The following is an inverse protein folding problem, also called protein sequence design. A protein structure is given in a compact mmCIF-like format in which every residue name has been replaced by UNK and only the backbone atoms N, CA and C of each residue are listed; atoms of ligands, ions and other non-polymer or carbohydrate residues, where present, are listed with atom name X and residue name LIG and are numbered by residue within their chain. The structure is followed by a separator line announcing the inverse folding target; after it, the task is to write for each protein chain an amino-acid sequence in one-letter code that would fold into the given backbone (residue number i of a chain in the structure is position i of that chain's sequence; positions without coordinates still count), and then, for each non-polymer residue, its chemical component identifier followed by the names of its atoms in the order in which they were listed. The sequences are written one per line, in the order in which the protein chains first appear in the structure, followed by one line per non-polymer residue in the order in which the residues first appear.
data_IF_583060164746
#
_entry.id   IF_583060164746
#
_cell.length_a   1.000
_cell.length_b   1.000
_cell.length_c   1.000
_cell.angle_alpha   90.00
_cell.angle_beta   90.00
_cell.angle_gamma   90.00
#
_symmetry.space_group_name_H-M   'P 1'
#
loop_
_entity.id
_entity.type
_entity.pdbx_description
1 polymer ?
#
# COMPACT_ATOMS: atom_id res chain seq x y z
N UNK A 1 1.15 -5.90 -15.12
CA UNK A 1 1.15 -6.47 -16.61
C UNK A 1 -0.44 -7.61 -16.12
N UNK A 2 -0.18 -8.71 -15.31
CA UNK A 2 -1.22 -9.50 -15.18
C UNK A 2 -2.33 -9.21 -15.20
N UNK A 3 -3.20 -7.57 -14.41
CA UNK A 3 -4.37 -6.69 -14.20
C UNK A 3 -4.88 -6.60 -15.32
N UNK A 4 -4.13 -5.84 -16.44
CA UNK A 4 -4.34 -6.04 -18.09
C UNK A 4 -4.69 -7.33 -18.37
N UNK A 5 -4.22 -8.10 -18.72
CA UNK A 5 -4.35 -9.33 -19.34
C UNK A 5 -5.52 -10.00 -18.83
N UNK A 6 -5.92 -10.07 -17.14
CA UNK A 6 -7.09 -10.26 -16.83
C UNK A 6 -8.40 -9.80 -17.09
N UNK A 7 -8.00 -8.21 -17.11
CA UNK A 7 -9.27 -7.28 -17.39
C UNK A 7 -9.89 -7.59 -18.97
N UNK A 8 -8.58 -7.20 -19.90
CA UNK A 8 -8.91 -7.15 -21.04
C UNK A 8 -9.25 -8.84 -22.00
N UNK A 9 -8.94 -10.15 -21.33
CA UNK A 9 -8.93 -11.49 -22.14
C UNK A 9 -10.81 -11.33 -22.70
N UNK A 10 -11.21 -11.71 -23.41
CA UNK A 10 -12.35 -12.53 -23.93
C UNK A 10 -13.15 -13.35 -23.08
N UNK A 11 -12.02 -14.36 -22.29
CA UNK A 11 -12.82 -14.95 -21.88
C UNK A 11 -13.50 -14.55 -19.93
N UNK A 12 -12.75 -13.33 -19.73
CA UNK A 12 -13.12 -12.88 -18.51
C UNK A 12 -14.54 -12.13 -18.70
N UNK A 13 -15.33 -12.84 -18.22
CA UNK A 13 -17.29 -12.58 -19.11
C UNK A 13 -17.62 -11.17 -17.29
N UNK A 14 -16.83 -11.04 -16.24
CA UNK A 14 -16.80 -10.62 -15.18
C UNK A 14 -15.50 -10.10 -14.94
N UNK A 15 -15.25 -8.69 -15.03
CA UNK A 15 -14.16 -7.82 -14.63
C UNK A 15 -13.49 -8.18 -13.04
N UNK A 16 -12.71 -8.20 -12.07
CA UNK A 16 -12.74 -7.92 -10.89
C UNK A 16 -12.73 -6.06 -10.73
N UNK A 17 -14.13 -6.35 -9.80
CA UNK A 17 -14.05 -5.29 -8.75
C UNK A 17 -12.80 -4.35 -8.24
N UNK A 18 -12.46 -5.40 -7.48
CA UNK A 18 -10.70 -4.68 -6.55
C UNK A 18 -9.70 -5.60 -7.29
N UNK A 19 -8.56 -4.97 -6.93
CA UNK A 19 -7.55 -5.34 -6.70
C UNK A 19 -7.02 -4.84 -5.14
N UNK A 20 -6.47 -5.77 -4.58
CA UNK A 20 -6.05 -5.80 -2.77
C UNK A 20 -4.48 -6.08 -2.97
N UNK A 21 -3.69 -4.89 -3.11
CA UNK A 21 -2.16 -5.02 -3.07
C UNK A 21 -1.66 -4.48 -2.06
N UNK A 22 -0.29 -4.65 -1.49
CA UNK A 22 0.52 -3.57 -0.72
C UNK A 22 0.48 -2.43 -1.36
N UNK A 23 0.34 -1.56 -0.58
CA UNK A 23 0.63 -0.05 -0.75
C UNK A 23 0.59 1.56 0.24
N UNK A 24 1.59 1.78 0.39
CA UNK A 24 2.20 2.87 1.33
C UNK A 24 3.36 3.85 -0.04
N UNK A 25 3.90 4.68 1.49
CA UNK A 25 4.48 5.66 0.93
C UNK A 25 5.93 5.31 0.44
N UNK A 26 6.21 4.12 0.69
CA UNK A 26 7.94 3.20 0.38
C UNK A 26 7.09 2.31 -0.67
N UNK A 27 6.09 2.07 -1.12
CA UNK A 27 5.77 1.08 -2.10
C UNK A 27 4.31 1.74 -2.62
N UNK A 28 4.43 2.30 -3.37
CA UNK A 28 3.53 3.50 -3.69
C UNK A 28 2.91 3.04 -5.12
N UNK A 29 3.07 1.85 -6.14
CA UNK A 29 2.05 1.28 -6.93
C UNK A 29 1.59 2.35 -8.07
N UNK A 30 2.24 3.25 -8.18
CA UNK A 30 2.33 3.70 -8.98
C UNK A 30 1.38 3.98 -10.60
N UNK A 31 2.40 3.07 -10.85
CA UNK A 31 1.94 2.21 -12.74
C UNK A 31 0.40 1.22 -12.39
N UNK A 32 0.91 0.75 -11.32
CA UNK A 32 -0.52 -0.22 -10.85
C UNK A 32 -1.85 0.61 -10.69
N UNK A 33 -1.73 1.90 -9.98
CA UNK A 33 -2.59 2.78 -9.57
C UNK A 33 -3.25 3.52 -10.62
N UNK A 34 -2.63 3.89 -11.71
CA UNK A 34 -2.70 4.66 -12.54
C UNK A 34 -3.71 3.19 -13.94
N UNK A 35 -2.97 2.23 -14.01
CA UNK A 35 -3.31 1.10 -14.61
C UNK A 35 -5.23 0.50 -14.74
N UNK A 36 -5.14 0.43 -13.08
CA UNK A 36 -6.19 -0.10 -12.51
C UNK A 36 -7.51 0.74 -12.77
N UNK A 37 -7.22 2.18 -12.28
CA UNK A 37 -8.23 3.37 -13.07
C UNK A 37 -8.27 3.16 -14.27
N UNK A 38 -7.64 3.40 -15.42
CA UNK A 38 -8.07 3.15 -16.77
C UNK A 38 -8.93 1.48 -16.97
N UNK A 39 -8.74 0.36 -16.35
CA UNK A 39 -9.55 -0.40 -16.37
C UNK A 39 -10.87 -0.64 -15.68
N UNK A 40 -10.78 0.21 -14.70
CA UNK A 40 -12.10 0.65 -13.86
C UNK A 40 -12.25 -0.47 -12.53
N UNK A 41 -10.58 -0.91 -12.20
CA UNK A 41 -10.51 -1.63 -11.35
C UNK A 41 -10.03 -0.70 -10.18
N UNK A 42 -10.79 -1.03 -8.46
CA UNK A 42 -10.33 -0.20 -7.52
C UNK A 42 -9.24 -0.60 -6.98
N UNK A 43 -8.36 -0.19 -6.33
CA UNK A 43 -7.68 -0.76 -5.63
C UNK A 43 -7.45 -0.42 -3.93
N UNK A 44 -7.86 -1.62 -3.63
CA UNK A 44 -7.62 -1.75 -1.87
C UNK A 44 -5.68 -1.70 -1.62
N UNK A 45 -5.46 -1.01 -0.59
CA UNK A 45 -3.76 -0.99 -0.22
C UNK A 45 -4.63 -1.55 1.23
N UNK A 46 -3.30 -3.13 1.11
CA UNK A 46 -3.21 -3.70 2.14
C UNK A 46 -2.11 -3.31 2.98
N UNK A 47 -1.59 -3.64 3.58
CA UNK A 47 -0.54 -3.36 4.98
C UNK A 47 -0.37 -0.93 4.91
N UNK A 48 -0.87 -1.30 4.99
CA UNK A 48 -0.89 0.81 4.65
C UNK A 48 0.37 1.10 5.68
N UNK A 49 -0.12 0.72 7.00
CA UNK A 49 0.77 1.00 8.19
C UNK A 49 2.36 0.19 7.87
N UNK A 50 2.76 -0.62 6.74
CA UNK A 50 4.06 -1.30 6.42
C UNK A 50 4.26 -2.60 7.56
N UNK A 51 2.96 -2.89 7.87
CA UNK A 51 3.24 -4.38 8.73
C UNK A 51 3.77 -4.12 9.98
N UNK A 52 3.91 -3.38 10.34
CA UNK A 52 4.63 -3.60 11.90
C UNK A 52 4.48 -4.34 12.47
N UNK A 53 3.26 -4.98 13.10
CA UNK A 53 3.13 -6.07 13.79
C UNK A 53 4.29 -7.52 13.41
N UNK A 54 4.21 -7.73 12.11
CA UNK A 54 4.71 -8.59 11.25
C UNK A 54 6.40 -8.41 10.70
N UNK A 55 7.13 -7.23 11.34
CA UNK A 55 8.14 -7.17 10.90
C UNK A 55 9.15 -7.95 11.75
N UNK A 56 8.51 -8.83 12.60
CA UNK A 56 9.38 -9.65 13.49
C UNK A 56 9.42 -10.85 12.26
N UNK A 57 8.35 -11.34 11.69
CA UNK A 57 7.99 -12.30 10.43
C UNK A 57 9.11 -12.02 8.51
N UNK A 58 8.53 -10.72 8.81
CA UNK A 58 9.37 -10.37 7.65
C UNK A 58 10.21 -9.86 7.80
N UNK A 59 11.77 -9.98 7.59
CA UNK A 59 12.76 -9.66 7.85
C UNK A 59 12.95 -8.02 6.51
N UNK A 60 12.82 -7.36 6.90
CA UNK A 60 12.60 -5.78 6.51
C UNK A 60 14.33 -5.36 7.08
N UNK A 61 15.44 -5.13 6.39
CA UNK A 61 16.57 -4.33 6.93
C UNK A 61 15.89 -2.86 7.04
N UNK A 62 15.08 -2.33 6.61
CA UNK A 62 14.35 -1.01 6.75
C UNK A 62 13.84 -0.19 8.49
N UNK A 63 14.09 0.63 8.56
CA UNK A 63 13.22 1.60 9.75
C UNK A 63 11.38 1.24 9.62
N UNK A 64 10.95 1.07 10.31
CA UNK A 64 9.45 1.23 10.24
C UNK A 64 8.86 2.58 9.84
N UNK A 65 8.24 1.87 9.14
CA UNK A 65 7.13 3.08 8.42
C UNK A 65 6.44 4.26 9.24
N UNK A 66 5.97 3.54 10.19
CA UNK A 66 5.58 4.40 11.17
C UNK A 66 6.29 4.89 12.25
N UNK A 67 7.93 4.83 11.82
CA UNK A 67 8.75 5.96 12.44
C UNK A 67 9.37 6.52 11.29
N UNK A 68 9.52 6.45 10.29
CA UNK A 68 10.30 7.63 9.02
C UNK A 68 9.98 8.79 9.00
N UNK A 69 10.84 9.74 9.32
CA UNK A 69 10.98 10.83 9.60
C UNK A 69 9.66 12.01 9.27
N UNK A 70 9.76 11.54 7.59
CA UNK A 70 8.49 12.37 6.65
C UNK A 70 7.23 12.44 7.47
N UNK A 71 6.85 11.06 7.48
CA UNK A 71 5.49 10.23 8.28
C UNK A 71 5.58 10.83 9.71
N UNK A 72 6.37 10.99 10.70
CA UNK A 72 6.46 11.43 12.15
C UNK A 72 6.84 12.84 11.99
N UNK A 73 7.48 13.79 11.26
CA UNK A 73 7.22 15.52 10.51
C UNK A 73 6.07 15.90 10.49
N UNK A 74 5.61 14.85 9.15
CA UNK A 74 3.98 15.65 8.93
C UNK A 74 2.95 15.23 10.29
N UNK A 75 3.41 14.32 11.02
CA UNK A 75 1.86 14.11 11.84
C UNK A 75 2.04 15.01 12.97
N UNK A 76 3.34 15.58 13.40
CA UNK A 76 3.66 16.41 13.72
C UNK A 76 2.78 17.97 13.85
N UNK A 77 2.69 17.96 12.34
CA UNK A 77 2.73 19.32 11.85
C UNK A 77 1.41 19.41 11.66
N UNK A 78 0.51 18.32 12.14
CA UNK A 78 -1.18 18.25 11.36
C UNK A 78 -1.88 18.05 12.69
N UNK A 79 -0.72 17.77 13.93
CA UNK A 79 -1.43 17.06 15.47
C UNK A 79 -2.16 15.74 14.91
N UNK A 80 -1.98 15.10 14.10
CA UNK A 80 -2.38 13.98 13.79
C UNK A 80 -1.15 12.65 14.41
N UNK A 81 -1.62 11.52 14.38
CA UNK A 81 -0.87 10.26 14.80
C UNK A 81 -0.48 9.83 13.50
N UNK A 82 1.21 9.24 13.56
CA UNK A 82 1.95 8.61 11.85
C UNK A 82 0.93 7.56 11.20
N UNK A 83 -0.11 6.81 11.69
CA UNK A 83 -0.93 5.84 11.20
C UNK A 83 -2.01 6.63 10.50
N UNK A 84 -2.87 7.46 11.27
CA UNK A 84 -3.55 8.17 10.19
C UNK A 84 -2.82 9.29 9.50
N UNK A 85 -1.72 9.56 9.18
CA UNK A 85 -0.95 10.50 7.47
C UNK A 85 -0.93 9.35 6.87
N UNK A 86 -0.27 8.06 7.71
CA UNK A 86 -0.09 6.95 6.35
C UNK A 86 -1.75 6.70 5.61
N UNK A 87 -2.66 6.72 6.59
CA UNK A 87 -4.13 5.80 6.07
C UNK A 87 -4.48 6.93 5.09
N UNK A 88 -4.58 8.29 5.59
CA UNK A 88 -4.88 9.33 4.70
C UNK A 88 -4.12 9.89 3.70
N UNK A 89 -3.26 9.35 3.48
CA UNK A 89 -2.22 9.49 2.58
C UNK A 89 -2.64 8.26 1.11
N UNK A 90 -2.91 7.26 1.63
CA UNK A 90 -3.87 6.07 0.45
C UNK A 90 -4.87 6.22 0.38
N UNK A 91 -6.24 7.24 0.94
CA UNK A 91 -7.49 7.67 1.15
C UNK A 91 -7.35 8.78 -0.29
N UNK A 92 -6.55 9.84 -0.03
CA UNK A 92 -5.96 10.64 -0.87
C UNK A 92 -5.71 10.67 -2.13
N UNK A 93 -4.70 9.04 -2.19
CA UNK A 93 -4.58 8.93 -3.55
C UNK A 93 -5.71 7.74 -4.44
N UNK A 94 -7.10 7.91 -3.70
CA UNK A 94 -8.18 7.06 -4.27
C UNK A 94 -8.55 5.85 -4.02
N UNK A 95 -7.17 5.54 -2.84
CA UNK A 95 -7.70 3.97 -2.67
C UNK A 95 -8.34 3.60 -1.35
N UNK A 96 -8.93 2.86 -1.44
CA UNK A 96 -9.26 2.33 0.52
C UNK A 96 -8.40 1.99 1.01
N UNK A 97 -8.46 1.81 2.19
CA UNK A 97 -6.77 1.35 2.99
C UNK A 97 -7.81 0.34 3.94
N UNK A 98 -6.86 -0.14 4.74
CA UNK A 98 -7.64 -1.81 5.46
C UNK A 98 -6.55 -1.70 6.69
N UNK A 99 -6.39 -0.53 7.43
CA UNK A 99 -5.39 -0.78 8.18
C UNK A 99 -5.98 -1.53 10.05
N UNK A 100 -4.97 -2.77 10.03
CA UNK A 100 -5.30 -4.10 11.52
C UNK A 100 -4.77 -3.07 12.67
N UNK A 101 -6.30 -3.41 13.51
CA UNK A 101 -5.76 -3.31 14.89
C UNK A 101 -6.36 -3.75 15.85
N UNK A 102 -5.91 -4.41 16.99
CA UNK A 102 -6.32 -5.07 17.56
C UNK A 102 -6.87 -4.11 19.30
N UNK A 103 -6.36 -2.78 19.20
CA UNK A 103 -6.20 -1.63 20.11
C UNK A 103 -7.55 -1.04 19.82
N UNK A 104 -8.44 -0.92 20.47
CA UNK A 104 -9.74 -0.35 20.11
C UNK A 104 -9.79 1.39 19.91
N UNK A 105 -8.71 2.13 20.69
CA UNK A 105 -7.79 3.62 20.27
C UNK A 105 -7.38 3.71 19.06
N UNK A 106 -6.69 3.18 18.93
CA UNK A 106 -6.04 3.00 17.36
C UNK A 106 -7.27 2.62 16.41
N UNK A 107 -8.32 1.72 16.74
CA UNK A 107 -9.05 1.10 15.83
C UNK A 107 -9.74 2.51 14.92
N UNK A 108 -10.70 3.51 16.55
CA UNK A 108 -11.04 5.04 16.06
C UNK A 108 -10.17 5.57 15.10
N UNK A 109 -9.15 5.75 16.08
CA UNK A 109 -8.01 6.63 15.21
C UNK A 109 -7.95 6.99 13.54
N UNK A 110 -8.09 5.28 13.33
CA UNK A 110 -7.47 4.96 12.16
C UNK A 110 -8.84 4.90 11.10
N UNK A 111 -9.83 4.94 11.61
CA UNK A 111 -11.28 5.51 10.51
C UNK A 111 -11.00 7.36 11.15
N UNK A 112 -10.61 7.97 12.10
CA UNK A 112 -10.61 9.34 11.70
C UNK A 112 -9.91 10.24 10.64
N UNK A 113 -10.02 9.69 9.93
CA UNK A 113 -9.10 10.01 8.37
C UNK A 113 -9.71 10.91 7.65
N UNK A 114 -11.16 10.61 7.64
CA UNK A 114 -12.22 11.53 7.09
C UNK A 114 -11.91 12.97 6.72
N UNK A 115 -12.30 13.39 7.93
CA UNK A 115 -12.39 14.54 8.41
C UNK A 115 -11.44 15.85 8.81
N UNK A 116 -10.65 15.65 7.45
CA UNK A 116 -9.17 16.34 7.65
C UNK A 116 -8.18 15.50 6.13
N UNK A 117 -7.63 16.23 5.99
CA UNK A 117 -7.09 16.32 4.19
C UNK A 117 -5.16 16.52 4.75
N UNK A 118 -4.22 15.63 3.85
CA UNK A 118 -3.34 16.39 4.23
C UNK A 118 -3.11 17.25 2.86
N UNK A 119 -2.11 18.38 3.29
CA UNK A 119 -1.82 19.56 2.39
C UNK A 119 -1.13 19.06 1.14
N UNK A 120 -1.21 19.52 -0.17
CA UNK A 120 -0.07 19.39 -1.28
C UNK A 120 1.53 19.01 -0.70
N UNK A 121 1.59 20.01 -0.06
CA UNK A 121 3.06 19.99 0.28
C UNK A 121 3.63 18.38 0.47
N UNK A 122 2.59 17.98 2.29
CA UNK A 122 2.88 16.55 2.32
C UNK A 122 2.56 15.66 1.81
N UNK A 123 1.32 15.66 0.88
CA UNK A 123 0.95 14.56 -0.16
C UNK A 123 2.43 14.60 -1.34
N UNK A 124 3.08 15.53 -1.61
CA UNK A 124 4.61 15.22 -2.24
C UNK A 124 5.27 14.68 -1.65
N UNK A 125 5.49 15.31 -0.25
CA UNK A 125 6.45 14.76 0.50
C UNK A 125 6.49 13.24 0.67
N UNK A 126 5.56 12.49 1.53
CA UNK A 126 5.03 11.58 1.33
C UNK A 126 5.35 10.30 -0.28
N UNK A 127 5.01 10.94 -1.05
CA UNK A 127 5.09 10.76 -2.47
C UNK A 127 6.13 10.27 -3.22
N UNK A 128 7.38 10.94 -2.88
CA UNK A 128 8.59 11.17 -2.79
C UNK A 128 9.19 9.84 -1.96
N UNK A 129 9.10 9.42 -1.19
CA UNK A 129 9.78 8.71 -0.57
C UNK A 129 10.44 7.51 -0.94
N UNK A 130 11.87 7.15 -0.77
CA UNK A 130 12.97 6.58 -1.58
C UNK A 130 13.63 5.86 -0.14
N UNK A 131 14.24 4.40 -0.47
CA UNK A 131 13.88 3.70 -1.76
C UNK A 131 12.23 2.86 -2.06
N UNK A 132 11.58 2.82 -2.93
CA UNK A 132 10.96 2.03 -3.19
C UNK A 132 11.02 0.59 -2.90
N UNK A 133 10.53 0.14 -1.85
CA UNK A 133 10.57 -1.24 -1.04
C UNK A 133 9.53 -2.02 -0.94
N UNK A 134 9.49 -2.98 -1.47
CA UNK A 134 8.03 -4.21 -1.35
C UNK A 134 8.67 -4.89 -0.08
N UNK A 135 7.48 -5.22 1.52
CA UNK A 135 7.50 -5.53 2.51
C UNK A 135 7.38 -6.70 2.24
N UNK A 136 5.75 -6.90 1.70
CA UNK A 136 5.54 -8.78 1.25
C UNK A 136 5.96 -8.84 -0.16
N UNK A 137 7.02 -9.27 -0.42
CA UNK A 137 7.72 -10.14 -1.20
C UNK A 137 7.06 -11.18 -2.37
N UNK A 138 6.67 -11.93 -0.66
CA UNK A 138 5.26 -13.15 -1.44
C UNK A 138 6.58 -14.55 -2.03
N UNK A 139 8.26 -14.53 -1.21
CA UNK A 139 8.90 -15.61 -1.26
C UNK A 139 8.39 -17.11 -0.61
N UNK A 140 7.36 -17.32 -0.23
CA UNK A 140 6.54 -18.01 0.38
C UNK A 140 5.99 -19.16 -1.34
N UNK A 141 5.45 -18.36 -2.33
CA UNK A 141 4.99 -18.49 -3.39
C UNK A 141 5.99 -19.19 -4.55
N UNK A 142 7.23 -19.16 -4.39
CA UNK A 142 8.23 -19.23 -4.88
C UNK A 142 8.44 -20.90 -5.31
N UNK A 143 8.76 -21.79 -6.13
CA UNK A 143 8.59 -23.08 -6.46
C UNK A 143 9.64 -23.37 -7.68
N UNK A 144 10.64 -24.57 -7.31
CA UNK A 144 11.77 -24.64 -8.50
C UNK A 144 10.97 -25.90 -9.64
N UNK A 145 9.57 -25.95 -9.30
CA UNK A 145 9.12 -26.74 -10.11
C UNK A 145 8.20 -26.09 -11.38
N UNK A 146 8.23 -24.42 -10.56
CA UNK A 146 6.93 -23.26 -11.25
C UNK A 146 5.85 -23.12 -10.45
N UNK A 147 4.78 -22.14 -10.54
CA UNK A 147 4.92 -21.04 -11.60
C UNK A 147 6.26 -20.03 -11.72
N UNK A 148 6.62 -19.67 -10.45
CA UNK A 148 7.38 -18.77 -10.05
C UNK A 148 8.26 -19.21 -9.61
N UNK A 149 9.47 -19.32 -9.94
CA UNK A 149 10.98 -19.84 -9.60
C UNK A 149 11.53 -18.39 -9.22
N UNK A 150 11.43 -17.20 -8.93
CA UNK A 150 12.18 -16.42 -8.90
C UNK A 150 11.16 -14.83 -8.57
N UNK A 151 11.29 -13.58 -7.66
CA UNK A 151 10.53 -12.65 -7.44
C UNK A 151 10.01 -11.94 -8.53
N UNK A 152 10.84 -11.30 -9.54
CA UNK A 152 11.08 -10.97 -10.61
C UNK A 152 9.53 -11.83 -11.49
N UNK A 153 10.03 -13.04 -11.37
CA UNK A 153 8.17 -13.87 -12.40
C UNK A 153 7.42 -13.86 -11.57
N UNK A 154 7.50 -13.70 -10.01
CA UNK A 154 5.85 -13.66 -9.40
C UNK A 154 5.82 -11.98 -9.43
N UNK A 155 6.29 -10.64 -9.77
CA UNK A 155 5.54 -9.84 -9.66
C UNK A 155 5.78 -9.14 -11.47
N UNK A 156 6.17 -9.61 -11.89
CA UNK A 156 6.13 -8.94 -13.52
C UNK A 156 7.07 -7.73 -13.67
N UNK A 157 8.48 -7.78 -13.08
CA UNK A 157 9.59 -6.85 -12.51
C UNK A 157 10.69 -7.32 -13.41
#
# INVERSE_FOLDING_TARGET
KKLSELCLDSRTRIRPAVNQVELHPLHRQDALLARARELGVHLTAYSPLGSADSASMLKHDGASLLAHPAVVRAARELGRTPAQVLVRWAVQRGTSAIPKSVQPTRIRDNLAVLSWELPAEQMATLSALEPQVRFIGGAFWLNNAGPYRTLAQLWDD
#
